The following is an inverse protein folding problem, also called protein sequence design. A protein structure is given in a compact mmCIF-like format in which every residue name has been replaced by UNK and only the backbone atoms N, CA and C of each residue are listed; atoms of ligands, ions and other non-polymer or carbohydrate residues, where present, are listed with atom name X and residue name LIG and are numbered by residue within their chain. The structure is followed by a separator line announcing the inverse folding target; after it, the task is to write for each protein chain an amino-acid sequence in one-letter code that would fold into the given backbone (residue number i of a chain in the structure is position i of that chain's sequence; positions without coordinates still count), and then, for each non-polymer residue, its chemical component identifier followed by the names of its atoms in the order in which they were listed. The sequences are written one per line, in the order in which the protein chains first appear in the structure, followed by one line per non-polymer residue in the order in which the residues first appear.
data_IF_792027734095
#
_entry.id   IF_792027734095
#
_cell.length_a   1.000
_cell.length_b   1.000
_cell.length_c   1.000
_cell.angle_alpha   90.00
_cell.angle_beta   90.00
_cell.angle_gamma   90.00
#
_symmetry.space_group_name_H-M   'P 1'
#
loop_
_entity.id
_entity.type
_entity.pdbx_description
1 polymer ?
#
# COMPACT_ATOMS: atom_id res chain seq x y z
N UNK A 1 -22.87 3.29 -5.52
CA UNK A 1 -22.27 2.40 -3.99
C UNK A 1 -21.35 4.01 -4.15
N UNK A 2 -21.62 4.19 -2.73
CA UNK A 2 -20.69 5.66 -2.37
C UNK A 2 -19.12 5.69 -2.06
N UNK A 3 -18.07 6.67 -1.85
CA UNK A 3 -16.74 6.50 -2.00
C UNK A 3 -15.99 5.23 -0.81
N UNK A 4 -17.22 5.50 0.13
CA UNK A 4 -16.66 4.70 1.84
C UNK A 4 -17.25 3.58 1.51
N UNK A 5 -18.12 3.40 0.93
CA UNK A 5 -18.88 1.92 0.68
C UNK A 5 -18.12 0.94 -0.32
N UNK A 6 -17.17 1.93 -1.10
CA UNK A 6 -16.08 0.72 -2.06
C UNK A 6 -15.06 0.73 -1.49
N UNK A 7 -14.66 1.52 -0.72
CA UNK A 7 -13.06 1.69 0.30
C UNK A 7 -13.06 0.26 1.11
N UNK A 8 -13.99 0.23 1.84
CA UNK A 8 -14.57 -0.68 3.32
C UNK A 8 -14.75 -2.12 2.43
N UNK A 9 -15.41 -2.16 1.10
CA UNK A 9 -15.66 -3.28 0.04
C UNK A 9 -14.52 -3.60 -0.02
N UNK A 10 -14.01 -3.28 -0.98
CA UNK A 10 -12.04 -3.48 -1.67
C UNK A 10 -11.16 -3.70 -0.51
N UNK A 11 -11.39 -3.13 0.71
CA UNK A 11 -10.37 -3.39 2.13
C UNK A 11 -10.94 -4.49 2.54
N UNK A 12 -12.14 -4.97 2.71
CA UNK A 12 -12.86 -6.25 2.90
C UNK A 12 -12.33 -7.14 2.26
N UNK A 13 -11.93 -7.59 0.72
CA UNK A 13 -11.72 -8.38 0.22
C UNK A 13 -10.54 -8.68 -0.03
N UNK A 14 -9.56 -7.43 0.00
CA UNK A 14 -8.05 -7.51 0.14
C UNK A 14 -7.56 -8.06 1.71
N UNK A 15 -8.17 -8.20 2.59
CA UNK A 15 -7.94 -8.65 3.72
C UNK A 15 -7.88 -9.90 4.03
N UNK A 16 -8.83 -10.78 3.01
CA UNK A 16 -8.48 -12.31 2.57
C UNK A 16 -8.32 -13.15 1.71
N UNK A 17 -7.83 -12.16 0.54
CA UNK A 17 -6.89 -12.44 -0.63
C UNK A 17 -5.45 -13.11 -0.86
N UNK A 18 -5.42 -14.01 -1.48
CA UNK A 18 -4.21 -14.79 -1.40
C UNK A 18 -2.87 -14.04 -2.29
N UNK A 19 -1.59 -14.65 -1.86
CA UNK A 19 -0.64 -13.51 -2.82
C UNK A 19 -0.60 -13.67 -4.49
N UNK A 20 -1.32 -14.72 -5.01
CA UNK A 20 -1.16 -14.83 -6.16
C UNK A 20 -2.37 -13.13 -6.66
N UNK A 21 -3.64 -13.35 -6.14
CA UNK A 21 -4.38 -12.33 -6.13
C UNK A 21 -4.26 -10.70 -6.24
N UNK A 22 -3.61 -10.90 -4.99
CA UNK A 22 -2.56 -9.43 -4.27
C UNK A 22 -2.19 -9.00 -5.73
N UNK A 23 -1.05 -9.99 -5.98
CA UNK A 23 -0.22 -9.71 -7.21
C UNK A 23 -0.70 -9.03 -8.40
N UNK A 24 -1.72 -9.99 -8.92
CA UNK A 24 -2.65 -9.50 -10.04
C UNK A 24 -3.11 -7.97 -10.01
N UNK A 25 -3.38 -7.34 -8.82
CA UNK A 25 -3.82 -6.17 -8.07
C UNK A 25 -2.84 -5.21 -8.54
N UNK A 26 -1.76 -5.72 -8.04
CA UNK A 26 -0.70 -4.54 -8.02
C UNK A 26 -0.15 -4.42 -9.49
N UNK A 27 0.07 -5.49 -10.41
CA UNK A 27 0.07 -5.27 -11.52
C UNK A 27 -0.70 -4.64 -12.54
N UNK A 28 -2.36 -4.49 -12.63
CA UNK A 28 -3.01 -4.04 -13.35
C UNK A 28 -3.13 -2.56 -12.51
N UNK A 29 -2.51 -2.29 -11.14
CA UNK A 29 -2.03 -0.92 -10.98
C UNK A 29 -1.08 -0.43 -11.89
N UNK A 30 0.19 -1.07 -11.87
CA UNK A 30 1.32 -0.74 -12.71
C UNK A 30 0.98 -0.54 -14.00
N UNK A 31 0.04 -1.36 -14.55
CA UNK A 31 -0.34 -0.80 -16.22
C UNK A 31 -1.15 0.51 -16.36
N UNK A 32 -2.39 0.61 -15.25
CA UNK A 32 -2.66 1.57 -15.40
C UNK A 32 -3.12 2.57 -14.06
N UNK A 33 -2.02 3.51 -13.33
CA UNK A 33 -1.78 3.92 -12.38
C UNK A 33 -2.63 4.59 -12.21
N UNK A 34 -3.20 6.14 -12.76
CA UNK A 34 -4.08 6.73 -12.34
C UNK A 34 -5.39 6.35 -11.98
N UNK A 35 -5.72 5.47 -12.98
CA UNK A 35 -7.40 4.50 -12.61
C UNK A 35 -7.21 3.54 -11.93
N UNK A 36 -6.26 2.92 -11.05
CA UNK A 36 -6.18 2.15 -9.91
C UNK A 36 -5.24 2.27 -9.09
N UNK A 37 -5.64 3.90 -8.75
CA UNK A 37 -5.53 4.67 -7.28
C UNK A 37 -5.90 3.97 -6.58
N UNK A 38 -7.90 3.79 -6.45
CA UNK A 38 -8.29 3.53 -5.42
C UNK A 38 -7.81 1.81 -5.15
N UNK A 39 -7.58 1.09 -6.41
CA UNK A 39 -6.93 -0.25 -5.95
C UNK A 39 -5.73 -0.56 -5.00
N UNK A 40 -4.54 0.32 -5.74
CA UNK A 40 -3.87 0.60 -5.24
C UNK A 40 -3.55 0.90 -3.36
N UNK A 41 -4.43 1.92 -2.86
CA UNK A 41 -4.90 2.09 -1.55
C UNK A 41 -5.82 1.15 -1.13
N UNK A 42 -5.86 0.14 -1.60
CA UNK A 42 -6.29 -1.22 -0.85
C UNK A 42 -5.56 -1.80 -0.61
N UNK A 43 -4.88 -2.12 -1.76
CA UNK A 43 -3.81 -3.10 -1.42
C UNK A 43 -3.00 -3.33 0.33
N UNK A 44 -2.79 -2.19 0.97
CA UNK A 44 -2.21 -2.11 2.51
C UNK A 44 -3.70 -2.70 3.49
N UNK A 45 -4.77 -3.09 3.10
CA UNK A 45 -5.71 -3.85 3.35
C UNK A 45 -5.06 -5.50 4.17
N UNK A 46 -4.37 -5.67 3.45
CA UNK A 46 -3.88 -7.36 3.58
C UNK A 46 -3.24 -7.49 4.96
N UNK A 47 -4.28 -8.75 5.49
CA UNK A 47 -3.50 -9.23 6.79
C UNK A 47 -1.97 -9.85 6.28
N UNK A 48 -1.14 -10.07 5.35
CA UNK A 48 -0.02 -10.80 5.39
C UNK A 48 0.80 -9.89 5.35
N UNK A 49 1.36 -10.32 6.28
CA UNK A 49 2.87 -9.33 6.60
C UNK A 49 3.86 -9.12 5.33
N UNK A 50 3.63 -10.41 4.94
CA UNK A 50 4.93 -10.36 3.69
C UNK A 50 4.70 -9.43 2.99
N UNK A 51 3.37 -9.59 2.20
CA UNK A 51 2.68 -8.16 1.59
C UNK A 51 2.95 -7.09 1.40
N UNK A 52 2.40 -7.10 3.06
CA UNK A 52 2.79 -5.31 3.66
C UNK A 52 4.49 -4.95 3.21
N UNK A 53 5.16 -6.04 4.13
CA UNK A 53 6.76 -5.54 3.71
C UNK A 53 6.97 -5.42 1.99
N UNK A 54 6.85 -6.57 1.20
CA UNK A 54 6.88 -6.13 -0.13
C UNK A 54 6.58 -4.92 -0.68
N UNK A 55 5.15 -3.98 -0.02
CA UNK A 55 4.48 -3.51 -0.77
C UNK A 55 5.43 -1.90 -0.37
N UNK A 56 5.39 -1.90 1.01
CA UNK A 56 6.81 -0.44 1.77
C UNK A 56 7.89 -0.96 0.83
N UNK A 57 8.40 -1.62 0.92
CA UNK A 57 9.78 -1.92 -0.09
C UNK A 57 10.29 -1.50 -1.21
N UNK A 58 8.41 -1.56 -2.34
CA UNK A 58 8.52 -0.52 -3.09
C UNK A 58 8.35 0.49 -3.16
N UNK A 59 7.37 0.63 -2.46
CA UNK A 59 7.48 2.31 -2.36
C UNK A 59 8.85 3.04 -2.06
N UNK A 60 9.75 2.42 -0.67
CA UNK A 60 10.71 2.93 -0.08
C UNK A 60 11.96 3.01 -1.42
N UNK A 61 12.06 1.78 -2.54
CA UNK A 61 13.31 2.25 -3.54
C UNK A 61 12.87 2.89 -4.37
N UNK A 62 11.04 3.52 -4.75
CA UNK A 62 10.90 4.33 -5.77
C UNK A 62 11.02 5.64 -5.13
N UNK A 63 11.52 6.30 -3.76
CA UNK A 63 12.20 7.06 -3.28
C UNK A 63 13.79 7.49 -3.67
N UNK A 64 14.16 6.13 -3.58
CA UNK A 64 15.39 6.66 -3.57
C UNK A 64 15.83 7.18 -5.80
N UNK A 65 14.88 6.97 -6.42
CA UNK A 65 15.16 7.50 -7.63
C UNK A 65 14.57 8.86 -8.12
N UNK A 66 14.60 10.19 -7.01
CA UNK A 66 14.78 11.36 -6.93
C UNK A 66 13.12 11.90 -7.52
N UNK A 67 11.86 11.73 -7.22
CA UNK A 67 11.22 12.08 -7.75
C UNK A 67 9.87 12.41 -7.01
N UNK A 68 9.34 13.77 -6.78
CA UNK A 68 8.34 14.37 -6.00
C UNK A 68 6.80 13.24 -5.75
N UNK A 69 6.90 12.56 -7.20
CA UNK A 69 5.91 11.27 -7.06
C UNK A 69 6.31 10.13 -6.01
N UNK A 70 7.64 9.70 -5.79
CA UNK A 70 7.90 9.03 -4.19
C UNK A 70 7.79 9.45 -3.29
N UNK A 71 7.59 10.42 -2.75
CA UNK A 71 6.97 10.46 -1.22
C UNK A 71 5.17 10.73 -1.73
N UNK A 72 4.82 11.20 -2.45
CA UNK A 72 3.06 10.86 -2.39
C UNK A 72 3.07 9.32 -2.19
N UNK A 73 4.09 8.60 -3.14
CA UNK A 73 3.40 7.24 -3.39
C UNK A 73 3.85 6.60 -1.50
N UNK A 74 4.86 6.96 -0.87
CA UNK A 74 4.81 6.57 0.75
C UNK A 74 3.88 6.85 1.38
N UNK A 75 3.27 8.64 1.02
CA UNK A 75 2.36 8.95 1.88
C UNK A 75 0.80 8.09 1.60
N UNK A 76 0.38 7.86 0.06
CA UNK A 76 -0.63 7.06 -0.27
C UNK A 76 -0.75 5.82 0.17
N UNK A 77 0.31 5.03 0.63
CA UNK A 77 0.97 3.75 0.75
C UNK A 77 0.49 3.44 2.60
N UNK A 78 1.09 4.61 3.14
CA UNK A 78 0.60 4.81 4.60
C UNK A 78 -0.59 5.16 4.91
N UNK A 79 -1.41 5.84 4.09
CA UNK A 79 -3.30 6.07 4.02
C UNK A 79 -3.90 4.81 4.09
N UNK A 80 -3.20 3.65 3.52
CA UNK A 80 -3.71 2.49 2.92
C UNK A 80 -3.59 1.39 3.88
N UNK A 81 -2.25 1.68 4.68
CA UNK A 81 -2.13 0.64 5.76
C UNK A 81 -2.87 1.35 7.13
N UNK A 82 -3.34 2.19 6.82
CA UNK A 82 -4.27 3.31 8.49
C UNK A 82 -5.61 2.44 7.80
N UNK A 83 -6.35 2.23 7.00
CA UNK A 83 -7.34 1.85 6.72
C UNK A 83 -7.68 0.27 6.86
N UNK A 84 -6.34 -0.51 7.21
CA UNK A 84 -6.35 -1.66 7.31
C UNK A 84 -6.33 -1.86 9.27
N UNK A 85 -6.43 -3.69 9.96
CA UNK A 85 -6.45 -3.80 10.66
C UNK A 85 -4.75 -3.19 11.67
N UNK A 86 -5.24 -2.59 13.20
CA UNK A 86 -4.73 -2.17 13.88
C UNK A 86 -2.99 -2.50 14.06
N UNK A 87 -2.86 -4.21 14.21
CA UNK A 87 -1.72 -5.19 13.72
C UNK A 87 -0.74 -4.76 12.82
N UNK A 88 -1.50 -5.03 11.71
CA UNK A 88 -0.78 -4.27 10.28
C UNK A 88 -0.42 -3.08 10.29
N UNK A 89 -1.36 -2.04 10.48
CA UNK A 89 -0.58 -0.66 11.12
C UNK A 89 0.37 -0.28 11.83
N UNK A 90 0.65 -1.14 12.63
CA UNK A 90 1.94 -1.21 13.40
C UNK A 90 2.84 -1.49 12.67
N UNK A 91 2.70 -2.66 12.47
CA UNK A 91 3.90 -3.37 11.88
C UNK A 91 4.85 -2.37 10.81
N UNK A 92 3.40 -1.65 9.95
CA UNK A 92 4.03 -1.44 8.49
C UNK A 92 4.51 0.35 9.33
N UNK A 93 4.10 1.05 10.59
CA UNK A 93 4.66 1.60 10.82
C UNK A 93 6.27 1.56 11.34
N UNK A 94 6.23 0.41 11.80
CA UNK A 94 7.91 0.05 12.50
C UNK A 94 8.61 -0.59 10.95
N UNK A 95 8.20 -0.54 10.24
CA UNK A 95 9.00 -0.51 8.70
C UNK A 95 9.17 0.80 8.21
N UNK A 96 8.48 1.46 8.68
CA UNK A 96 8.80 2.85 8.16
C UNK A 96 9.67 3.73 8.56
N UNK A 97 9.38 3.44 10.29
CA UNK A 97 10.68 4.12 11.22
C UNK A 97 11.97 3.27 11.18
N UNK A 98 11.94 2.07 11.02
CA UNK A 98 13.28 1.21 10.62
C UNK A 98 14.29 1.94 9.27
N UNK A 99 13.01 2.59 8.38
CA UNK A 99 13.85 2.63 6.89
C UNK A 99 13.48 4.50 6.75
N UNK A 100 13.56 5.12 8.04
CA UNK A 100 13.19 6.53 7.55
C UNK A 100 14.35 7.54 7.26
N UNK A 101 15.37 7.09 7.20
CA UNK A 101 16.61 7.84 6.51
C UNK A 101 16.37 7.69 5.49
N UNK A 102 15.70 6.57 4.74
CA UNK A 102 15.45 6.66 2.78
C UNK A 102 14.32 7.85 2.70
N UNK A 103 13.50 8.31 3.68
CA UNK A 103 12.23 9.24 3.60
C UNK A 103 13.20 10.66 3.47
N UNK A 104 14.17 10.64 4.38
CA UNK A 104 15.01 12.22 4.82
C UNK A 104 15.38 12.84 3.72
N UNK A 105 15.87 11.77 2.83
CA UNK A 105 16.67 12.74 1.69
C UNK A 105 16.14 13.37 0.38
#
# INVERSE_FOLDING_TARGET
IAYDERKWTYCTAVSVVNETVWASAMEAFQENPKEMLELYAMLGCTKNQKLIRTYLTMALNSVTTNSSDAFDNVAIIFESLRSGPAEQYNFALDLLLENANKIRQ
#
